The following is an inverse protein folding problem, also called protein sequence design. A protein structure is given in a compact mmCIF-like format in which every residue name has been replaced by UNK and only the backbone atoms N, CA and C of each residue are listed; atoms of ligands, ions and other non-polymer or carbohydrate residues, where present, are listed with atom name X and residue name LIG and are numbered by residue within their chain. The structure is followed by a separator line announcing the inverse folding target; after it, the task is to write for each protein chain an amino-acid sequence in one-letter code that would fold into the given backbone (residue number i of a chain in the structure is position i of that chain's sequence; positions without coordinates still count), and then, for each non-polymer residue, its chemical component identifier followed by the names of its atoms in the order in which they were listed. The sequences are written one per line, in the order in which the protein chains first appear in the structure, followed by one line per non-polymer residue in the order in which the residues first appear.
data_IF_758750799430
#
_entry.id   IF_758750799430
#
_cell.length_a   1.000
_cell.length_b   1.000
_cell.length_c   1.000
_cell.angle_alpha   90.00
_cell.angle_beta   90.00
_cell.angle_gamma   90.00
#
_symmetry.space_group_name_H-M   'P 1'
#
loop_
_entity.id
_entity.type
_entity.pdbx_description
1 polymer ?
#
# COMPACT_ATOMS: atom_id res chain seq x y z
N UNK A 1 -22.66 9.72 13.36
CA UNK A 1 -21.96 9.92 12.58
C UNK A 1 -20.44 10.23 12.18
N UNK A 2 -20.54 11.11 12.61
CA UNK A 2 -18.67 11.86 12.58
C UNK A 2 -17.98 11.25 13.14
N UNK A 3 -18.41 10.56 14.37
CA UNK A 3 -17.17 9.75 15.42
C UNK A 3 -17.36 8.43 14.88
N UNK A 4 -18.21 7.87 14.49
CA UNK A 4 -18.30 6.82 14.01
C UNK A 4 -17.26 6.57 12.49
N UNK A 5 -17.13 7.13 11.83
CA UNK A 5 -15.68 7.74 10.56
C UNK A 5 -14.83 7.79 10.91
N UNK A 6 -14.66 8.66 11.92
CA UNK A 6 -13.64 8.92 12.10
C UNK A 6 -12.86 7.54 13.15
N UNK A 7 -13.79 6.95 13.92
CA UNK A 7 -12.98 5.78 14.63
C UNK A 7 -13.23 4.56 13.49
N UNK A 8 -13.49 4.68 12.42
CA UNK A 8 -13.65 3.65 11.36
C UNK A 8 -12.47 3.84 10.40
N UNK A 9 -12.10 4.91 10.22
CA UNK A 9 -10.44 5.84 9.37
C UNK A 9 -9.68 4.96 10.61
N UNK A 10 -9.91 5.43 11.83
CA UNK A 10 -8.82 4.99 13.15
C UNK A 10 -8.30 3.65 12.57
N UNK A 11 -9.37 2.59 13.06
CA UNK A 11 -9.20 1.07 12.49
C UNK A 11 -8.67 0.83 11.55
N UNK A 12 -9.08 1.58 10.23
CA UNK A 12 -8.15 1.25 9.21
C UNK A 12 -6.97 1.94 8.95
N UNK A 13 -6.21 2.69 9.52
CA UNK A 13 -4.80 3.27 9.54
C UNK A 13 -4.15 2.14 10.88
N UNK A 14 -4.88 1.97 11.48
CA UNK A 14 -4.21 0.49 12.72
C UNK A 14 -4.13 -0.49 11.65
N UNK A 15 -4.83 -1.08 11.09
CA UNK A 15 -4.63 -2.58 9.99
C UNK A 15 -3.27 -1.94 9.36
N UNK A 16 -3.37 -0.89 8.73
CA UNK A 16 -2.86 -0.62 7.81
C UNK A 16 -0.81 0.20 8.21
N UNK A 17 -1.21 -0.10 9.93
CA UNK A 17 0.53 0.01 10.88
C UNK A 17 0.81 -1.54 10.80
N UNK A 18 -0.36 -2.61 11.66
CA UNK A 18 -0.01 -3.96 11.65
C UNK A 18 0.53 -4.70 10.05
N UNK A 19 -0.03 -4.51 8.62
CA UNK A 19 0.22 -4.55 7.57
C UNK A 19 1.76 -4.16 7.63
N UNK A 20 2.06 -3.14 7.30
CA UNK A 20 3.94 -2.26 7.54
C UNK A 20 4.80 -3.31 8.17
N UNK A 21 4.33 -3.57 9.26
CA UNK A 21 5.12 -4.40 10.05
C UNK A 21 5.02 -6.06 9.55
N UNK A 22 4.17 -6.50 9.48
CA UNK A 22 4.31 -8.23 8.54
C UNK A 22 4.70 -7.49 7.31
N UNK A 23 4.86 -7.08 6.43
CA UNK A 23 5.77 -6.45 5.34
C UNK A 23 7.11 -5.77 5.66
N UNK A 24 7.52 -5.25 7.06
CA UNK A 24 8.88 -5.51 6.61
C UNK A 24 9.51 -6.68 7.78
N UNK A 25 8.57 -7.16 8.25
CA UNK A 25 9.10 -9.00 9.42
C UNK A 25 9.26 -9.26 7.87
N UNK A 26 8.36 -9.64 7.38
CA UNK A 26 8.96 -10.32 5.81
C UNK A 26 9.62 -10.23 5.08
N UNK A 27 10.21 -9.15 4.63
CA UNK A 27 11.17 -8.39 4.13
C UNK A 27 12.76 -9.06 4.85
N UNK A 28 12.45 -8.64 6.23
CA UNK A 28 13.56 -8.93 6.71
C UNK A 28 13.96 -10.65 6.65
N UNK A 29 12.72 -11.44 6.95
CA UNK A 29 12.78 -12.82 6.73
C UNK A 29 13.88 -13.34 5.81
N UNK A 30 13.34 -12.56 4.08
CA UNK A 30 13.65 -12.71 2.92
C UNK A 30 15.27 -12.60 2.96
N UNK A 31 15.47 -11.43 3.35
CA UNK A 31 16.92 -11.01 3.21
C UNK A 31 17.89 -11.93 4.06
N UNK A 32 17.74 -12.46 5.39
CA UNK A 32 18.30 -13.37 6.14
C UNK A 32 18.54 -14.61 4.97
N UNK A 33 17.08 -15.17 4.17
CA UNK A 33 17.35 -16.57 3.33
C UNK A 33 17.87 -16.19 2.35
N UNK A 34 18.01 -14.74 1.70
CA UNK A 34 19.53 -14.54 0.82
C UNK A 34 20.87 -14.82 0.57
N UNK A 35 21.12 -13.87 2.34
CA UNK A 35 22.29 -13.86 3.23
C UNK A 35 22.85 -15.15 2.97
N UNK A 36 22.49 -16.10 3.53
CA UNK A 36 22.61 -17.85 4.02
C UNK A 36 22.67 -18.22 2.28
N UNK A 37 22.05 -17.53 0.93
CA UNK A 37 22.26 -18.42 -0.04
C UNK A 37 23.16 -18.56 -0.96
N UNK A 38 23.81 -16.50 -0.60
CA UNK A 38 24.64 -16.13 -0.64
C UNK A 38 26.55 -16.13 0.01
N UNK A 39 26.72 -16.54 0.96
CA UNK A 39 27.07 -15.92 2.20
C UNK A 39 28.51 -17.37 1.71
N UNK A 40 30.03 -16.72 1.86
CA UNK A 40 31.30 -17.17 1.48
C UNK A 40 31.64 -17.97 2.28
N UNK A 41 30.99 -18.25 3.55
CA UNK A 41 31.46 -18.91 4.83
C UNK A 41 30.92 -20.35 4.74
N UNK A 42 31.58 -21.15 3.57
CA UNK A 42 32.21 -22.30 4.18
C UNK A 42 30.63 -23.71 4.72
N UNK A 43 29.56 -23.54 5.28
CA UNK A 43 28.42 -24.17 5.63
C UNK A 43 27.08 -24.24 5.25
N UNK A 44 26.71 -24.62 4.35
CA UNK A 44 25.46 -24.22 3.79
C UNK A 44 24.22 -24.61 4.75
N UNK A 45 23.43 -23.81 4.83
CA UNK A 45 22.30 -24.26 6.17
C UNK A 45 21.73 -25.54 5.68
N UNK A 46 21.68 -25.63 6.89
CA UNK A 46 20.86 -27.63 6.88
C UNK A 46 19.63 -27.29 5.86
N UNK A 47 18.84 -28.06 5.16
CA UNK A 47 17.53 -27.40 4.41
C UNK A 47 16.48 -27.02 5.20
N UNK A 48 16.49 -27.63 6.49
CA UNK A 48 15.31 -27.05 7.13
C UNK A 48 15.34 -25.46 7.07
N UNK A 49 16.06 -25.25 7.43
CA UNK A 49 16.38 -23.65 8.07
C UNK A 49 16.07 -22.35 6.97
N UNK A 50 16.84 -22.98 5.56
CA UNK A 50 16.86 -22.50 4.56
C UNK A 50 15.13 -22.21 3.93
N UNK A 51 14.32 -22.99 4.12
CA UNK A 51 13.12 -23.51 3.43
C UNK A 51 11.71 -22.66 4.66
N UNK A 52 12.16 -23.01 5.95
CA UNK A 52 11.61 -22.11 7.19
C UNK A 52 11.51 -20.46 6.66
N UNK A 53 12.55 -20.14 6.75
CA UNK A 53 12.96 -18.33 6.31
C UNK A 53 12.01 -17.72 4.97
N UNK A 54 12.16 -18.39 3.86
CA UNK A 54 11.24 -18.29 2.45
C UNK A 54 9.92 -18.79 2.62
N UNK A 55 9.28 -19.94 3.80
CA UNK A 55 8.17 -19.72 3.62
C UNK A 55 7.61 -18.18 5.04
N UNK A 56 8.39 -17.97 6.04
CA UNK A 56 8.40 -17.01 6.91
C UNK A 56 7.43 -15.71 5.78
N UNK A 57 8.71 -15.45 5.21
CA UNK A 57 8.75 -14.29 4.31
C UNK A 57 7.81 -14.22 3.68
N UNK A 58 6.72 -14.74 2.60
CA UNK A 58 6.42 -15.19 1.95
C UNK A 58 5.02 -15.52 2.52
N UNK A 59 4.69 -16.08 3.47
CA UNK A 59 3.31 -15.88 4.68
C UNK A 59 3.42 -13.94 4.99
N UNK A 60 4.27 -13.71 5.55
CA UNK A 60 4.28 -12.70 6.46
C UNK A 60 4.14 -11.64 4.70
N UNK A 61 4.23 -11.46 4.37
CA UNK A 61 3.71 -10.42 3.32
C UNK A 61 2.52 -10.79 2.22
N UNK A 62 2.21 -12.07 2.05
CA UNK A 62 0.98 -12.36 2.08
C UNK A 62 -0.14 -11.89 2.85
N UNK A 63 0.18 -11.70 4.29
CA UNK A 63 -0.92 -11.27 5.48
C UNK A 63 -0.45 -10.07 5.51
N UNK A 64 0.42 -9.20 4.85
CA UNK A 64 0.86 -7.83 4.73
C UNK A 64 -0.09 -7.40 3.67
N UNK A 65 -0.37 -8.05 2.88
CA UNK A 65 -0.84 -7.62 1.45
C UNK A 65 -2.55 -7.75 1.97
N UNK A 66 -2.74 -8.79 2.35
CA UNK A 66 -4.41 -8.92 2.60
C UNK A 66 -4.54 -8.21 3.47
N UNK A 67 -4.09 -7.41 5.13
CA UNK A 67 -4.37 -6.28 5.79
C UNK A 67 -4.40 -5.20 5.13
N UNK A 68 -3.56 -4.86 4.15
CA UNK A 68 -3.40 -3.77 3.53
C UNK A 68 -4.82 -3.48 2.89
N UNK A 69 -4.51 -4.18 2.10
CA UNK A 69 -6.26 -4.99 1.28
C UNK A 69 -7.62 -4.61 2.33
N UNK A 70 -7.86 -5.75 2.86
CA UNK A 70 -8.74 -5.12 3.81
C UNK A 70 -8.95 -3.63 4.80
N UNK A 71 -7.94 -2.90 5.15
CA UNK A 71 -7.97 -1.56 5.74
C UNK A 71 -8.81 -0.71 4.54
N UNK A 72 -7.71 -0.50 3.19
CA UNK A 72 -8.34 0.10 2.14
C UNK A 72 -9.85 -0.01 1.87
N UNK A 73 -10.46 -1.23 1.81
CA UNK A 73 -11.76 -1.80 0.82
C UNK A 73 -12.75 -1.30 2.26
N UNK A 74 -12.41 -1.76 3.31
CA UNK A 74 -13.90 -2.52 4.81
C UNK A 74 -14.05 -0.61 5.19
N UNK A 75 -12.19 -0.45 5.58
CA UNK A 75 -12.45 0.89 6.44
C UNK A 75 -11.90 1.81 6.14
N UNK A 76 -10.64 2.28 5.62
CA UNK A 76 -10.38 4.01 4.82
C UNK A 76 -11.69 4.75 4.14
N UNK A 77 -12.25 3.37 3.02
CA UNK A 77 -13.47 3.56 1.82
C UNK A 77 -14.01 3.74 2.79
N UNK A 78 -15.27 3.39 3.75
CA UNK A 78 -16.04 3.62 4.54
C UNK A 78 -16.14 4.60 5.22
N UNK A 79 -15.16 4.45 6.01
CA UNK A 79 -14.97 5.87 6.55
C UNK A 79 -14.83 7.17 6.04
N UNK A 80 -14.10 7.61 4.91
CA UNK A 80 -14.33 8.76 4.14
C UNK A 80 -15.51 8.62 3.42
N UNK A 81 -16.09 7.69 3.01
CA UNK A 81 -18.03 7.88 2.69
C UNK A 81 -18.51 8.49 3.92
N UNK A 82 -18.42 7.99 4.94
CA UNK A 82 -19.50 8.49 6.00
C UNK A 82 -19.30 9.88 6.24
N UNK A 83 -17.14 10.02 6.04
CA UNK A 83 -17.06 11.83 6.41
C UNK A 83 -17.55 12.35 5.46
N UNK A 84 -17.83 12.08 4.57
CA UNK A 84 -18.36 12.97 2.58
C UNK A 84 -20.05 13.09 2.92
N UNK A 85 -20.24 12.24 3.66
CA UNK A 85 -21.90 12.74 3.62
C UNK A 85 -21.91 13.81 4.80
N UNK A 86 -21.31 14.16 6.22
CA UNK A 86 -21.32 15.19 7.10
C UNK A 86 -20.44 16.59 6.13
N UNK A 87 -19.26 16.16 5.59
CA UNK A 87 -18.56 17.49 4.58
C UNK A 87 -17.98 17.11 3.65
N UNK A 88 -18.88 17.33 2.42
CA UNK A 88 -18.86 17.25 0.94
C UNK A 88 -17.33 17.24 0.49
N UNK A 89 -17.03 18.09 1.05
CA UNK A 89 -15.31 18.26 0.98
C UNK A 89 -14.58 17.00 0.53
N UNK A 90 -14.95 15.50 1.79
CA UNK A 90 -13.97 14.72 1.87
C UNK A 90 -14.54 13.58 0.58
N UNK A 91 -15.46 13.74 -0.58
CA UNK A 91 -15.87 12.68 -1.54
C UNK A 91 -14.50 12.75 -2.24
N UNK A 92 -13.95 13.81 -2.48
CA UNK A 92 -12.51 13.97 -2.92
C UNK A 92 -11.76 12.77 -2.85
N UNK A 93 -11.72 12.06 -0.93
CA UNK A 93 -10.66 11.76 -0.43
C UNK A 93 -11.46 9.93 -0.70
N UNK A 94 -12.84 9.75 -0.76
CA UNK A 94 -13.21 8.80 -1.03
C UNK A 94 -13.09 8.20 -2.55
N UNK A 95 -13.16 9.21 -3.51
CA UNK A 95 -12.96 8.95 -4.69
C UNK A 95 -11.03 8.65 -5.15
N UNK A 96 -10.81 9.19 -4.22
CA UNK A 96 -8.74 8.85 -4.55
C UNK A 96 -8.97 7.41 -3.90
N UNK A 97 -9.87 6.66 -2.67
CA UNK A 97 -9.96 5.52 -2.41
C UNK A 97 -9.78 4.37 -3.40
N UNK A 98 -11.14 4.77 -4.14
CA UNK A 98 -11.86 4.08 -5.62
C UNK A 98 -10.49 4.11 -6.35
N UNK A 99 -10.26 5.17 -6.91
CA UNK A 99 -8.75 5.21 -7.64
C UNK A 99 -8.01 4.55 -7.67
N UNK A 100 -7.20 4.33 -6.45
CA UNK A 100 -6.26 3.63 -5.34
C UNK A 100 -6.73 1.84 -5.87
N UNK A 101 -7.83 1.61 -5.39
CA UNK A 101 -8.65 0.40 -5.82
C UNK A 101 -8.05 -0.47 -7.38
N UNK A 102 -9.03 0.70 -8.23
CA UNK A 102 -9.15 0.35 -9.53
C UNK A 102 -7.79 0.38 -10.41
N UNK A 103 -6.72 1.06 -9.77
CA UNK A 103 -5.01 1.00 -9.94
C UNK A 103 -4.69 -0.14 -9.66
N UNK A 104 -4.53 -0.86 -8.21
CA UNK A 104 -4.36 -2.52 -7.54
C UNK A 104 -5.05 -3.32 -8.87
N UNK A 105 -6.34 -3.17 -8.98
CA UNK A 105 -7.19 -4.61 -9.60
C UNK A 105 -6.09 -4.05 -11.27
N UNK A 106 -5.97 -2.71 -11.94
CA UNK A 106 -5.03 -2.69 -13.25
C UNK A 106 -3.72 -3.41 -12.90
N UNK A 107 -3.04 -3.12 -12.03
CA UNK A 107 -1.68 -3.81 -11.53
C UNK A 107 -1.76 -5.25 -11.59
N UNK A 108 -2.73 -5.85 -10.79
CA UNK A 108 -3.06 -7.70 -10.67
C UNK A 108 -3.16 -7.85 -12.45
N UNK A 109 -4.06 -7.40 -12.91
CA UNK A 109 -4.30 -7.55 -14.28
C UNK A 109 -3.15 -7.70 -14.91
N UNK A 110 -2.24 -6.45 -15.02
CA UNK A 110 -1.00 -6.45 -15.74
C UNK A 110 -0.09 -7.40 -15.31
N UNK A 111 -0.11 -7.65 -14.56
CA UNK A 111 0.99 -8.53 -13.69
C UNK A 111 0.61 -10.22 -14.19
N UNK A 112 -1.09 -10.21 -14.12
CA UNK A 112 -1.17 -11.69 -14.51
C UNK A 112 -1.05 -11.92 -16.00
N UNK A 113 -0.92 -11.12 -16.84
CA UNK A 113 -1.00 -10.70 -18.04
C UNK A 113 0.67 -11.45 -18.56
N UNK A 114 1.75 -10.11 -18.02
CA UNK A 114 2.90 -10.26 -17.74
C UNK A 114 3.51 -11.63 -17.96
N UNK A 115 2.82 -12.25 -16.97
CA UNK A 115 3.24 -13.92 -16.22
C UNK A 115 2.89 -14.76 -17.58
N UNK A 116 1.49 -14.08 -18.02
CA UNK A 116 0.98 -15.48 -18.75
C UNK A 116 2.27 -15.35 -20.60
N UNK A 117 1.77 -14.10 -20.53
CA UNK A 117 2.75 -13.91 -22.10
C UNK A 117 4.36 -14.44 -21.89
N UNK A 118 5.19 -14.07 -20.31
CA UNK A 118 6.69 -14.63 -20.30
C UNK A 118 6.19 -15.77 -20.46
N UNK A 119 5.49 -16.84 -19.76
CA UNK A 119 5.68 -18.37 -19.59
C UNK A 119 5.42 -18.90 -21.40
N UNK A 120 4.42 -18.16 -22.04
CA UNK A 120 4.56 -18.38 -23.47
C UNK A 120 6.07 -17.70 -24.10
N UNK A 121 6.29 -16.89 -23.95
CA UNK A 121 7.93 -16.44 -24.56
C UNK A 121 8.40 -18.04 -24.46
N UNK A 122 8.47 -18.04 -23.20
CA UNK A 122 9.62 -18.94 -22.57
C UNK A 122 9.72 -20.49 -23.07
N UNK A 123 8.60 -20.75 -23.46
CA UNK A 123 8.12 -22.47 -24.21
C UNK A 123 8.17 -22.08 -25.73
N UNK A 124 8.23 -21.21 -26.15
CA UNK A 124 8.25 -20.68 -27.99
C UNK A 124 9.37 -19.88 -28.01
N UNK A 125 10.14 -20.32 -27.04
CA UNK A 125 12.04 -19.74 -27.69
C UNK A 125 12.67 -21.01 -28.21
N UNK A 126 13.13 -20.78 -29.39
CA UNK A 126 13.60 -22.32 -30.53
C UNK A 126 15.21 -21.93 -29.98
N UNK A 127 16.50 -22.79 -29.96
CA UNK A 127 17.70 -22.80 -29.22
C UNK A 127 18.65 -21.59 -30.07
N UNK A 128 17.75 -21.40 -31.53
CA UNK A 128 18.60 -21.10 -32.43
C UNK A 128 17.36 -19.94 -33.22
N UNK A 129 17.70 -18.40 -32.93
CA UNK A 129 16.70 -17.70 -33.94
C UNK A 129 16.13 -16.37 -33.16
N UNK A 130 16.59 -15.57 -32.61
CA UNK A 130 15.70 -14.19 -32.11
C UNK A 130 14.97 -14.08 -33.34
N UNK A 131 13.59 -14.25 -33.27
CA UNK A 131 13.30 -13.11 -34.65
C UNK A 131 12.60 -11.57 -33.40
N UNK A 132 13.39 -10.88 -33.12
CA UNK A 132 14.12 -9.93 -32.84
C UNK A 132 12.79 -8.67 -32.61
N UNK A 133 11.93 -9.07 -33.68
CA UNK A 133 10.77 -7.79 -33.57
C UNK A 133 9.18 -8.70 -32.40
N UNK A 134 8.86 -9.40 -32.64
CA UNK A 134 7.72 -10.35 -32.21
C UNK A 134 7.54 -10.01 -30.86
N UNK A 135 8.86 -10.88 -29.95
CA UNK A 135 8.94 -10.83 -28.86
C UNK A 135 8.95 -9.65 -28.05
N UNK A 136 9.67 -8.04 -28.26
CA UNK A 136 9.42 -7.09 -27.59
C UNK A 136 7.76 -6.01 -27.45
N UNK A 137 6.81 -7.30 -28.86
CA UNK A 137 5.68 -6.82 -28.93
C UNK A 137 4.24 -7.16 -27.84
N UNK A 138 4.83 -8.00 -27.80
CA UNK A 138 4.37 -9.13 -26.80
C UNK A 138 4.66 -8.42 -25.26
N UNK A 139 5.57 -7.72 -24.26
CA UNK A 139 5.78 -7.38 -23.81
C UNK A 139 4.88 -5.85 -23.31
N UNK A 140 4.27 -4.54 -24.58
CA UNK A 140 4.26 -3.90 -24.20
C UNK A 140 2.51 -2.96 -23.77
N UNK A 141 1.63 -4.34 -23.97
CA UNK A 141 0.05 -4.32 -24.13
C UNK A 141 0.30 -4.27 -22.11
N UNK A 142 1.28 -5.26 -21.98
CA UNK A 142 1.15 -5.32 -20.10
C UNK A 142 2.03 -4.85 -19.32
N UNK A 143 2.99 -4.50 -19.92
CA UNK A 143 3.62 -3.14 -19.45
C UNK A 143 2.95 -2.18 -19.76
N UNK A 144 2.18 -1.39 -20.70
CA UNK A 144 0.82 -0.46 -20.53
C UNK A 144 -0.02 -0.48 -19.16
N UNK A 145 -0.55 -1.73 -19.16
CA UNK A 145 -1.46 -1.42 -18.14
C UNK A 145 -0.96 -1.79 -16.78
N UNK A 146 0.32 -2.36 -16.49
CA UNK A 146 0.87 -2.22 -15.49
C UNK A 146 1.08 -0.51 -15.02
N UNK A 147 1.48 0.00 -15.99
CA UNK A 147 2.01 1.63 -15.64
C UNK A 147 1.29 2.13 -15.54
N UNK A 148 -0.58 1.88 -16.44
CA UNK A 148 -1.67 2.81 -15.41
C UNK A 148 -2.27 2.28 -14.60
N UNK A 149 -2.10 1.49 -14.01
CA UNK A 149 -2.24 0.87 -12.84
C UNK A 149 -1.69 1.32 -11.86
N UNK A 150 -0.46 2.09 -11.70
CA UNK A 150 0.83 2.18 -10.90
C UNK A 150 -0.03 3.73 -11.09
N UNK A 151 -0.07 4.45 -11.58
CA UNK A 151 -0.95 5.86 -12.38
C UNK A 151 -1.80 6.00 -11.51
N UNK A 152 -2.54 5.01 -11.31
CA UNK A 152 -4.23 5.84 -10.92
C UNK A 152 -3.97 5.22 -9.28
N UNK A 153 -3.08 4.15 -8.81
CA UNK A 153 -2.41 3.93 -7.80
C UNK A 153 -1.94 4.94 -7.22
N UNK A 154 -0.85 5.46 -7.67
CA UNK A 154 -0.06 6.72 -6.88
C UNK A 154 -1.22 8.41 -7.06
N UNK A 155 -2.19 8.32 -7.84
CA UNK A 155 -3.16 9.30 -7.89
C UNK A 155 -4.35 8.58 -6.53
N UNK A 156 -4.82 7.59 -6.66
CA UNK A 156 -5.60 7.24 -5.63
C UNK A 156 -5.21 7.61 -4.25
N UNK A 157 -3.35 7.23 -3.74
CA UNK A 157 -3.13 7.49 -2.44
C UNK A 157 -2.61 9.12 -2.22
N UNK A 158 -2.13 9.23 -3.38
CA UNK A 158 -2.39 10.93 -3.01
C UNK A 158 -3.63 11.77 -2.47
N UNK A 159 -5.00 11.24 -3.32
CA UNK A 159 -6.03 11.72 -2.65
C UNK A 159 -6.91 11.20 -1.41
N UNK A 160 -6.52 10.27 -1.20
CA UNK A 160 -6.87 9.30 0.40
C UNK A 160 -5.76 9.53 1.27
N UNK A 161 -4.84 9.62 1.41
CA UNK A 161 -3.93 10.03 2.33
C UNK A 161 -3.37 11.23 2.24
N UNK A 162 -2.74 12.05 1.05
CA UNK A 162 -2.20 13.31 1.56
C UNK A 162 -3.34 14.56 1.67
N UNK A 163 -4.08 14.51 0.44
CA UNK A 163 -5.34 15.10 0.62
C UNK A 163 -6.26 14.73 1.69
N UNK A 164 -6.59 13.51 2.07
CA UNK A 164 -7.58 13.12 3.40
C UNK A 164 -6.66 13.67 4.63
N UNK A 165 -5.06 13.64 4.62
CA UNK A 165 -4.29 14.33 5.79
C UNK A 165 -5.14 15.70 5.59
N UNK A 166 -4.61 16.87 5.05
CA UNK A 166 -4.77 18.13 4.68
C UNK A 166 -6.34 18.28 5.35
N UNK A 167 -7.38 17.61 4.53
CA UNK A 167 -8.70 17.97 4.42
C UNK A 167 -8.71 17.63 6.48
N UNK A 168 -8.72 16.79 6.89
CA UNK A 168 -8.78 16.53 8.66
C UNK A 168 -8.16 17.45 9.50
N UNK A 169 -6.92 18.14 8.68
CA UNK A 169 -6.40 18.97 9.66
C UNK A 169 -7.14 20.44 9.45
N UNK A 170 -7.31 20.69 8.08
CA UNK A 170 -8.46 22.07 8.44
C UNK A 170 -9.97 21.71 9.06
N UNK A 171 -10.44 20.36 9.25
CA UNK A 171 -11.57 20.19 9.96
C UNK A 171 -11.33 20.19 11.27
N UNK A 172 -10.49 19.79 11.71
CA UNK A 172 -10.23 18.90 13.13
C UNK A 172 -8.85 19.98 14.21
N UNK A 173 -8.10 21.00 13.47
CA UNK A 173 -7.08 21.93 13.95
C UNK A 173 -6.27 21.07 14.45
N UNK A 174 -5.83 20.02 14.32
CA UNK A 174 -4.78 19.17 14.87
C UNK A 174 -3.63 18.99 13.89
N UNK A 175 -2.41 19.33 14.37
CA UNK A 175 -0.97 19.52 13.50
C UNK A 175 -0.74 18.50 13.08
N UNK A 176 -1.03 17.24 14.34
CA UNK A 176 -0.61 15.91 13.57
C UNK A 176 -1.31 15.39 12.25
N UNK A 177 -2.52 15.85 11.70
CA UNK A 177 -2.74 15.57 10.52
C UNK A 177 -2.41 16.03 9.17
N UNK A 178 -1.12 17.57 9.86
CA UNK A 178 -0.53 18.02 8.56
C UNK A 178 0.81 17.45 8.84
N UNK A 179 1.74 16.83 9.95
CA UNK A 179 3.10 16.31 9.63
C UNK A 179 2.10 14.99 9.49
N UNK A 180 1.35 14.05 9.21
CA UNK A 180 1.09 12.81 8.51
C UNK A 180 1.01 13.28 7.31
N UNK A 181 0.37 14.25 6.78
CA UNK A 181 0.46 14.82 5.02
C UNK A 181 1.42 14.93 4.45
N UNK A 182 2.52 15.16 5.36
CA UNK A 182 3.74 16.13 5.28
C UNK A 182 4.76 14.71 5.02
N UNK A 183 5.09 14.04 6.12
CA UNK A 183 5.65 12.80 5.63
C UNK A 183 5.00 11.70 4.85
N UNK A 184 3.67 11.64 4.22
CA UNK A 184 3.49 10.93 3.37
C UNK A 184 3.79 11.68 1.76
N UNK A 185 3.84 13.01 1.76
CA UNK A 185 3.93 13.95 0.56
C UNK A 185 6.07 13.03 0.35
N UNK A 186 6.63 13.59 1.43
CA UNK A 186 8.34 13.52 1.19
C UNK A 186 8.23 11.69 0.86
N UNK A 187 7.67 10.88 1.34
CA UNK A 187 7.52 9.34 1.43
C UNK A 187 7.66 9.13 -0.34
N UNK A 188 6.28 9.99 -0.96
CA UNK A 188 6.02 9.74 -1.86
C UNK A 188 7.08 10.69 -2.99
N UNK A 189 8.00 11.19 -2.58
CA UNK A 189 9.03 11.85 -3.17
C UNK A 189 10.18 10.84 -3.34
N UNK A 190 10.38 10.30 -2.24
CA UNK A 190 11.54 9.57 -1.79
C UNK A 190 11.51 7.94 -2.50
N UNK A 191 10.22 7.67 -2.62
CA UNK A 191 9.84 6.33 -3.85
C UNK A 191 9.73 6.74 -5.03
N UNK A 192 10.10 7.52 -5.31
CA UNK A 192 10.54 8.29 -7.17
C UNK A 192 11.66 8.00 -7.33
N UNK A 193 12.81 8.39 -6.21
CA UNK A 193 13.94 8.61 -6.46
C UNK A 193 14.83 6.89 -5.94
N UNK A 194 14.09 6.28 -5.68
CA UNK A 194 14.32 4.53 -5.47
C UNK A 194 13.90 3.91 -3.84
N UNK A 195 13.95 5.30 -3.38
CA UNK A 195 14.29 4.89 -1.86
C UNK A 195 12.90 4.43 -0.99
N UNK A 196 13.12 3.51 -0.19
CA UNK A 196 11.90 2.97 0.50
C UNK A 196 11.48 3.67 1.24
N UNK A 197 9.86 3.16 1.33
CA UNK A 197 8.66 3.79 1.75
C UNK A 197 8.72 3.63 3.41
N UNK A 198 9.70 3.98 4.39
CA UNK A 198 9.53 3.92 5.49
C UNK A 198 9.04 5.34 6.47
N UNK A 199 9.02 6.61 5.93
CA UNK A 199 8.26 7.81 6.25
C UNK A 199 6.87 7.74 6.06
N UNK A 200 5.78 6.34 4.93
CA UNK A 200 4.63 6.23 5.17
C UNK A 200 4.27 5.61 6.18
N UNK A 201 4.99 5.08 7.00
CA UNK A 201 4.84 3.97 8.24
C UNK A 201 4.35 5.27 9.37
N UNK A 202 5.52 6.16 9.64
CA UNK A 202 5.40 7.21 10.45
C UNK A 202 4.31 7.94 10.13
N UNK A 203 4.16 7.83 8.97
CA UNK A 203 2.62 9.10 8.32
C UNK A 203 1.19 8.52 8.95
N UNK A 204 1.51 6.80 8.96
CA UNK A 204 0.41 6.10 10.06
C UNK A 204 -0.07 6.05 11.14
N UNK A 205 1.00 6.34 11.76
CA UNK A 205 1.29 6.35 13.18
C UNK A 205 0.48 7.58 13.85
N UNK A 206 0.99 8.60 12.91
CA UNK A 206 0.43 10.07 13.55
C UNK A 206 -0.69 10.06 13.09
N UNK A 207 -1.25 9.59 11.86
CA UNK A 207 -3.02 9.56 11.41
C UNK A 207 -3.63 8.81 12.76
N UNK A 208 -3.25 7.62 12.76
CA UNK A 208 -4.03 7.01 13.54
C UNK A 208 -4.16 7.94 15.10
N UNK A 209 -2.96 8.56 15.66
CA UNK A 209 -2.99 9.16 17.38
C UNK A 209 -4.00 10.23 16.71
N UNK A 210 -4.31 11.19 15.59
CA UNK A 210 -4.67 12.38 15.22
C UNK A 210 -6.31 11.74 14.81
N UNK A 211 -6.51 10.89 14.35
CA UNK A 211 -7.87 10.21 14.71
C UNK A 211 -8.68 9.99 15.57
N UNK A 212 -7.69 9.56 16.78
CA UNK A 212 -8.17 9.17 18.28
C UNK A 212 -8.96 10.11 18.87
N UNK A 213 -7.64 11.54 18.82
CA UNK A 213 -8.35 12.76 19.37
C UNK A 213 -9.12 13.38 18.77
N UNK A 214 -9.62 13.81 17.70
CA UNK A 214 -10.59 13.95 17.04
C UNK A 214 -11.83 13.68 17.24
N UNK A 215 -11.67 12.08 17.42
CA UNK A 215 -12.88 11.82 17.81
C UNK A 215 -13.24 11.86 19.41
N UNK A 216 -12.72 12.36 20.02
CA UNK A 216 -12.30 12.23 21.38
C UNK A 216 -13.22 13.63 21.55
N UNK A 217 -12.77 15.02 20.71
CA UNK A 217 -12.94 16.14 20.63
C UNK A 217 -14.91 16.11 19.78
N UNK A 218 -14.70 15.59 19.27
CA UNK A 218 -16.42 15.11 18.52
C UNK A 218 -17.47 14.57 20.08
N UNK A 219 -16.67 13.90 20.26
CA UNK A 219 -17.55 12.95 21.56
C UNK A 219 -17.99 14.04 22.55
N UNK A 220 -16.70 14.52 23.06
CA UNK A 220 -16.66 15.52 23.82
C UNK A 220 -17.82 16.79 23.77
N UNK A 221 -17.75 17.38 22.70
CA UNK A 221 -18.81 18.35 22.01
C UNK A 221 -20.31 17.42 21.75
N UNK A 222 -20.53 16.89 21.54
CA UNK A 222 -22.00 15.66 21.29
C UNK A 222 -22.20 15.88 23.22
N UNK A 223 -21.76 15.67 24.03
CA UNK A 223 -21.95 15.58 25.46
C UNK A 223 -22.65 16.95 26.31
N UNK A 224 -21.98 17.91 25.41
CA UNK A 224 -22.14 18.82 26.47
C UNK A 224 -23.62 20.06 25.55
N UNK A 225 -24.35 19.33 24.84
CA UNK A 225 -25.14 19.80 24.10
C UNK A 225 -26.61 19.05 24.62
#
# INVERSE_FOLDING_TARGET
MEFEALLKLRKGILYLIVAAIMVFAGFLAGLTSLFFAIAPFGEAPKPPLALSSVAVAVVALLVGLVLSLYAVFSKIRGGFRELSQVDRSFGICYTGTTLMLVGLILGIVGALLFIAFLAKALSTLPLGGLHHGGVFAMFILPLAVIVLGLIFAVLGSILAYVVGAFKLNDRYNDSLFLAAGILYIIDLVLTFVGLPAVLQFVGHILMYVALGRAAEGVKTQATNV
#
